data_IF_586850673742
#
_entry.id   IF_586850673742
#
_cell.length_a   1.000
_cell.length_b   1.000
_cell.length_c   1.000
_cell.angle_alpha   90.00
_cell.angle_beta   90.00
_cell.angle_gamma   90.00
#
_symmetry.space_group_name_H-M   'P 1'
#
loop_
_entity.id
_entity.type
_entity.pdbx_description
1 polymer ?
#
# COMPACT_ATOMS: atom_id res chain seq x y z
N UNK A 1 -20.27 -0.75 23.06
CA UNK A 1 -20.37 -2.16 23.33
C UNK A 1 -21.14 -2.45 21.98
N UNK A 2 -20.94 -4.09 21.73
CA UNK A 2 -21.69 -4.87 20.69
C UNK A 2 -22.90 -4.64 20.42
N UNK A 3 -23.86 -4.14 21.95
CA UNK A 3 -25.39 -4.56 21.34
C UNK A 3 -25.72 -3.11 22.08
N UNK A 4 -26.91 -2.55 21.38
CA UNK A 4 -27.63 -1.28 22.55
C UNK A 4 -28.72 -2.41 22.87
N UNK A 5 -28.99 -1.36 24.13
CA UNK A 5 -30.32 -1.89 24.67
C UNK A 5 -31.31 -1.22 24.27
N UNK A 6 -32.54 -1.62 24.02
CA UNK A 6 -33.87 -0.99 23.49
C UNK A 6 -35.18 -1.85 24.35
N UNK A 7 -35.94 -0.70 24.54
CA UNK A 7 -36.32 -1.17 25.75
C UNK A 7 -38.62 -1.05 25.01
N UNK A 8 -39.13 -1.78 24.66
CA UNK A 8 -40.10 -2.20 24.15
C UNK A 8 -41.26 -2.78 25.11
N UNK A 9 -42.43 -2.03 25.63
CA UNK A 9 -43.09 -2.82 26.54
C UNK A 9 -42.48 -2.92 27.86
N UNK A 10 -41.54 -2.42 27.94
CA UNK A 10 -41.24 -2.86 29.80
C UNK A 10 -40.08 -3.89 29.33
N UNK A 11 -40.10 -4.46 28.35
CA UNK A 11 -38.98 -5.23 27.69
C UNK A 11 -37.71 -4.89 27.64
N UNK A 12 -36.78 -5.72 27.59
CA UNK A 12 -35.43 -4.99 27.03
C UNK A 12 -34.76 -6.02 25.91
N UNK A 13 -34.52 -5.54 25.15
CA UNK A 13 -34.20 -6.09 23.81
C UNK A 13 -32.80 -5.82 23.62
N UNK A 14 -32.11 -7.04 23.29
CA UNK A 14 -30.48 -6.17 23.19
C UNK A 14 -30.48 -6.37 21.04
N UNK A 15 -30.44 -5.67 20.79
CA UNK A 15 -30.06 -5.79 19.23
C UNK A 15 -28.17 -5.18 19.07
N UNK A 16 -27.98 -6.41 18.06
CA UNK A 16 -26.44 -6.26 18.05
C UNK A 16 -25.90 -4.86 17.06
N UNK A 17 -25.31 -4.71 17.84
CA UNK A 17 -24.68 -2.80 17.19
C UNK A 17 -24.04 -3.54 15.86
N UNK A 18 -24.36 -3.04 14.56
CA UNK A 18 -23.36 -3.53 12.98
C UNK A 18 -22.10 -2.59 13.70
N UNK A 19 -21.31 -3.80 13.00
CA UNK A 19 -19.53 -3.46 13.31
C UNK A 19 -19.28 -2.65 12.50
N UNK A 20 -18.57 -1.24 12.94
CA UNK A 20 -18.05 -0.14 11.75
C UNK A 20 -17.07 -0.46 10.87
N UNK A 21 -17.68 0.09 10.15
CA UNK A 21 -16.32 -0.38 8.62
C UNK A 21 -15.58 0.83 8.97
N UNK A 22 -14.16 0.51 9.45
CA UNK A 22 -12.90 1.41 9.35
C UNK A 22 -12.01 1.21 7.98
N UNK A 23 -11.37 2.40 7.85
CA UNK A 23 -10.73 2.49 6.64
C UNK A 23 -9.37 3.55 7.44
N UNK A 24 -8.54 3.22 7.39
CA UNK A 24 -7.29 3.76 7.83
C UNK A 24 -5.91 3.63 6.73
N UNK A 25 -5.21 4.55 6.63
CA UNK A 25 -4.03 5.18 6.15
C UNK A 25 -2.79 5.13 7.08
N UNK A 26 -1.85 4.34 6.76
CA UNK A 26 -0.39 4.24 7.80
C UNK A 26 0.49 4.68 7.18
N UNK A 27 1.08 5.84 7.35
CA UNK A 27 3.01 5.49 6.81
C UNK A 27 3.59 4.97 7.33
N UNK A 28 4.03 3.94 6.96
CA UNK A 28 4.67 2.69 7.35
C UNK A 28 6.43 3.02 7.28
N UNK A 29 6.79 3.16 7.96
CA UNK A 29 8.56 3.23 8.44
C UNK A 29 9.10 2.06 8.19
N UNK A 30 10.57 2.24 7.89
CA UNK A 30 11.47 0.82 8.11
C UNK A 30 11.11 0.16 9.38
N UNK A 31 11.22 -1.01 8.74
CA UNK A 31 11.95 -2.44 9.98
C UNK A 31 10.51 -2.86 10.68
N UNK A 32 9.36 -2.78 10.04
CA UNK A 32 8.20 -3.11 10.40
C UNK A 32 7.81 -4.35 9.24
N UNK A 33 7.09 -5.32 9.75
CA UNK A 33 6.24 -6.58 8.92
C UNK A 33 5.15 -6.34 8.85
N UNK A 34 5.11 -6.60 7.78
CA UNK A 34 3.23 -6.29 7.14
C UNK A 34 2.24 -7.75 7.60
N UNK A 35 2.17 -7.74 8.52
CA UNK A 35 1.28 -9.06 9.55
C UNK A 35 0.75 -8.66 11.02
N UNK A 36 -0.22 -9.39 10.92
CA UNK A 36 -1.22 -9.61 12.12
C UNK A 36 -0.26 -9.78 13.55
N UNK A 37 0.36 -10.63 12.84
CA UNK A 37 1.03 -11.25 14.06
C UNK A 37 2.42 -11.72 13.49
N UNK A 38 3.71 -12.28 14.10
CA UNK A 38 4.76 -12.88 13.82
C UNK A 38 5.17 -13.42 14.67
N UNK A 39 5.52 -14.67 14.06
CA UNK A 39 6.14 -15.53 14.96
C UNK A 39 8.06 -15.54 15.75
N UNK A 40 8.17 -14.70 14.74
CA UNK A 40 9.57 -14.26 14.76
C UNK A 40 10.17 -13.35 15.83
N UNK A 41 8.76 -12.57 16.33
CA UNK A 41 8.62 -11.75 17.28
C UNK A 41 9.42 -10.32 16.83
N UNK A 42 9.05 -9.81 15.41
CA UNK A 42 9.96 -8.51 14.99
C UNK A 42 8.51 -7.40 15.06
N UNK A 43 8.43 -6.28 14.86
CA UNK A 43 7.89 -5.26 14.71
C UNK A 43 6.82 -5.51 14.04
N UNK A 44 5.93 -5.65 14.16
CA UNK A 44 4.32 -5.43 13.37
C UNK A 44 3.73 -4.17 12.95
N UNK A 45 3.34 -4.03 11.89
CA UNK A 45 2.43 -3.32 11.32
C UNK A 45 1.36 -2.94 12.10
N UNK A 46 0.52 -3.49 12.92
CA UNK A 46 -0.46 -3.98 13.78
C UNK A 46 0.74 -2.90 15.15
N UNK A 47 1.60 -2.38 15.26
CA UNK A 47 2.12 -2.23 16.49
C UNK A 47 1.56 -0.09 16.75
N UNK A 48 1.97 0.07 15.42
CA UNK A 48 1.85 1.65 15.05
C UNK A 48 0.55 1.95 15.06
N UNK A 49 -0.91 0.78 15.09
CA UNK A 49 -2.60 1.32 15.46
C UNK A 49 -2.59 1.54 16.73
N UNK A 50 -1.91 2.30 17.44
CA UNK A 50 -2.44 2.32 18.88
C UNK A 50 -3.73 3.38 19.13
N UNK A 51 -4.92 2.24 19.81
CA UNK A 51 -6.46 3.19 19.92
C UNK A 51 -7.06 2.64 18.74
N UNK A 52 -6.44 2.23 18.06
CA UNK A 52 -7.86 1.59 17.13
C UNK A 52 -8.43 0.55 18.10
N UNK A 53 -9.88 0.65 18.26
CA UNK A 53 -10.57 -0.57 18.80
C UNK A 53 -11.25 -1.49 18.18
N UNK A 54 -11.33 -0.78 16.45
CA UNK A 54 -11.93 -2.34 15.37
C UNK A 54 -10.97 -2.93 15.31
N UNK A 55 -11.30 -4.36 15.00
CA UNK A 55 -9.92 -5.30 14.62
C UNK A 55 -9.91 -5.03 13.01
N UNK A 56 -8.57 -4.59 12.56
CA UNK A 56 -8.53 -4.29 10.68
C UNK A 56 -7.58 -4.77 11.14
N UNK A 57 -6.97 -4.91 9.27
CA UNK A 57 -5.91 -5.87 8.77
C UNK A 57 -5.22 -5.17 7.77
N UNK A 58 -4.08 -5.18 7.42
CA UNK A 58 -3.54 -4.38 6.17
C UNK A 58 -4.09 -5.29 4.81
N UNK A 59 -4.16 -3.98 3.46
CA UNK A 59 -4.47 -4.23 2.54
C UNK A 59 -3.17 -4.29 1.75
N UNK A 60 -3.14 -5.89 1.51
CA UNK A 60 -1.68 -5.73 1.14
C UNK A 60 -0.93 -5.96 1.65
N UNK A 61 0.42 -5.94 1.32
CA UNK A 61 1.93 -5.71 1.85
C UNK A 61 2.96 -5.01 1.42
N UNK A 62 3.70 -3.91 2.29
CA UNK A 62 4.82 -3.44 2.04
C UNK A 62 6.47 -4.40 3.05
N UNK A 63 7.07 -4.76 1.81
CA UNK A 63 8.12 -5.53 2.66
C UNK A 63 8.95 -4.88 3.94
N UNK A 64 9.50 -5.38 5.14
CA UNK A 64 10.21 -4.40 6.19
C UNK A 64 10.82 -3.50 5.92
N UNK A 65 11.80 -3.66 4.75
CA UNK A 65 12.54 -2.69 4.08
C UNK A 65 12.10 -1.61 3.41
N UNK A 66 10.82 -1.76 3.07
CA UNK A 66 10.07 -0.88 2.27
C UNK A 66 9.64 0.36 3.21
N UNK A 67 8.97 1.74 2.71
CA UNK A 67 8.66 2.65 3.28
C UNK A 67 6.63 2.52 2.62
N UNK A 68 5.99 3.86 3.62
CA UNK A 68 5.37 4.47 2.92
C UNK A 68 3.71 3.81 2.77
N UNK A 69 2.41 4.36 2.01
CA UNK A 69 1.45 4.34 2.22
C UNK A 69 0.44 2.24 2.21
N UNK A 70 0.21 2.36 3.30
CA UNK A 70 -0.67 1.00 3.55
C UNK A 70 -1.37 1.52 4.58
N UNK A 71 -3.08 0.53 3.24
CA UNK A 71 -4.17 0.63 4.06
C UNK A 71 -4.27 -0.45 5.09
N UNK A 72 -5.41 -0.16 5.96
CA UNK A 72 -5.95 -1.35 7.00
C UNK A 72 -7.43 -0.93 6.75
N UNK A 73 -8.23 -1.76 7.17
CA UNK A 73 -9.87 -2.48 6.72
C UNK A 73 -10.21 -3.36 7.77
N UNK A 74 -11.33 -3.24 7.68
CA UNK A 74 -12.34 -4.67 8.54
C UNK A 74 -13.27 -5.11 7.68
N UNK A 75 -13.38 -4.17 6.40
CA UNK A 75 -14.26 -4.30 5.78
C UNK A 75 -13.84 -5.54 4.29
N UNK A 76 -13.63 -6.10 4.17
CA UNK A 76 -13.03 -7.71 3.20
C UNK A 76 -13.73 -7.20 1.78
N UNK A 77 -14.44 -6.95 1.55
CA UNK A 77 -15.47 -6.69 0.28
C UNK A 77 -13.85 -5.32 -0.33
N UNK A 78 -14.40 -4.28 0.40
CA UNK A 78 -13.30 -3.32 -0.08
C UNK A 78 -11.38 -3.79 -0.31
N UNK A 79 -11.61 -4.27 0.38
CA UNK A 79 -9.85 -4.99 0.73
C UNK A 79 -9.37 -5.82 -0.61
N UNK A 80 -10.46 -6.53 -0.58
CA UNK A 80 -10.71 -7.86 -1.95
C UNK A 80 -10.38 -7.01 -3.01
N UNK A 81 -11.38 -6.09 -3.17
CA UNK A 81 -11.32 -5.05 -4.89
C UNK A 81 -9.83 -4.63 -4.99
N UNK A 82 -9.18 -3.95 -3.82
CA UNK A 82 -8.47 -3.04 -3.97
C UNK A 82 -6.89 -4.43 -4.29
N UNK A 83 -6.79 -5.35 -3.75
CA UNK A 83 -5.80 -6.44 -3.90
C UNK A 83 -5.72 -7.25 -5.40
N UNK A 84 -7.43 -7.45 -5.74
CA UNK A 84 -7.29 -8.31 -6.59
C UNK A 84 -6.76 -7.87 -7.83
N UNK A 85 -5.92 -8.43 -8.63
CA UNK A 85 -4.89 -8.63 -9.84
C UNK A 85 -5.81 -7.80 -10.97
N UNK A 86 -7.04 -8.15 -10.92
CA UNK A 86 -7.78 -7.89 -12.87
C UNK A 86 -8.32 -6.24 -12.50
N UNK A 87 -8.34 -5.61 -11.30
CA UNK A 87 -8.61 -4.35 -11.42
C UNK A 87 -7.56 -3.26 -11.41
N UNK A 88 -5.84 -3.84 -11.45
CA UNK A 88 -4.95 -3.06 -12.13
C UNK A 88 -4.04 -1.66 -11.23
N UNK A 89 -4.69 -1.75 -10.01
CA UNK A 89 -5.05 -0.21 -9.54
C UNK A 89 -3.68 0.25 -9.58
N UNK A 90 -3.27 1.71 -10.26
CA UNK A 90 -1.92 2.21 -10.29
C UNK A 90 -0.83 2.45 -8.45
N UNK A 91 -0.21 1.63 -8.33
CA UNK A 91 0.59 2.27 -6.96
C UNK A 91 1.72 3.14 -7.30
N UNK A 92 2.22 3.86 -6.82
CA UNK A 92 3.82 5.01 -7.39
C UNK A 92 4.76 5.04 -6.64
N UNK A 93 5.87 4.75 -6.59
CA UNK A 93 6.55 4.66 -5.64
C UNK A 93 7.99 5.44 -5.58
N UNK A 94 8.31 6.41 -4.67
CA UNK A 94 9.56 6.92 -4.62
C UNK A 94 10.73 6.04 -4.72
N UNK A 95 11.70 5.41 -5.87
CA UNK A 95 12.44 4.78 -5.50
C UNK A 95 14.27 5.50 -5.89
N UNK A 96 14.72 5.00 -4.89
CA UNK A 96 16.13 5.52 -5.08
C UNK A 96 17.12 4.40 -5.08
N UNK A 97 17.82 4.63 -6.18
CA UNK A 97 18.60 3.66 -7.23
C UNK A 97 20.08 4.59 -7.31
N UNK A 98 20.71 3.16 -7.22
CA UNK A 98 22.67 3.45 -7.31
C UNK A 98 23.33 2.68 -8.66
N UNK A 99 23.89 2.77 -9.23
CA UNK A 99 24.88 4.04 -9.00
C UNK A 99 24.48 4.75 -10.32
N UNK A 100 23.79 4.61 -11.05
CA UNK A 100 23.41 5.92 -11.87
C UNK A 100 22.03 5.35 -13.13
N UNK A 101 21.38 6.01 -13.81
CA UNK A 101 20.44 5.03 -14.73
C UNK A 101 20.58 5.85 -15.93
N UNK A 102 20.80 5.15 -16.99
CA UNK A 102 21.28 5.65 -18.35
C UNK A 102 19.29 5.39 -19.20
N UNK A 103 19.48 5.91 -20.31
CA UNK A 103 18.57 5.51 -21.24
C UNK A 103 17.99 4.05 -21.47
N UNK A 104 18.96 3.44 -21.74
CA UNK A 104 18.51 1.26 -21.95
C UNK A 104 18.25 1.10 -20.56
N UNK A 105 18.30 1.57 -19.50
CA UNK A 105 17.48 0.84 -18.30
C UNK A 105 16.21 1.80 -18.16
N UNK A 106 15.90 2.86 -18.34
CA UNK A 106 14.66 3.67 -18.35
C UNK A 106 13.77 2.49 -19.56
N UNK A 107 14.27 2.58 -20.81
CA UNK A 107 13.42 1.75 -21.83
C UNK A 107 13.19 0.68 -21.46
N UNK A 108 13.97 -0.37 -20.72
CA UNK A 108 13.89 -1.54 -20.34
C UNK A 108 12.91 -1.79 -19.32
N UNK A 109 13.01 -0.51 -18.13
CA UNK A 109 11.94 -1.02 -17.07
C UNK A 109 10.63 -0.31 -17.36
N UNK A 110 10.36 1.10 -18.71
CA UNK A 110 9.12 0.91 -19.20
C UNK A 110 8.23 0.27 -19.83
N UNK A 111 9.61 -0.89 -20.46
CA UNK A 111 8.41 -1.51 -21.25
C UNK A 111 8.01 -3.28 -20.56
N UNK A 112 8.90 -2.95 -19.61
CA UNK A 112 8.76 -4.15 -18.75
C UNK A 112 10.05 -5.38 -18.71
N UNK A 113 10.07 -5.67 -17.83
CA UNK A 113 11.09 -6.65 -17.67
C UNK A 113 10.73 -7.86 -17.20
N UNK A 114 12.13 -9.24 -17.64
CA UNK A 114 11.37 -10.59 -17.28
C UNK A 114 11.96 -10.92 -15.43
N UNK A 115 11.11 -10.99 -14.78
CA UNK A 115 11.45 -11.05 -13.22
C UNK A 115 10.28 -13.05 -12.83
N UNK A 116 11.15 -13.46 -12.37
CA UNK A 116 11.10 -14.90 -12.06
C UNK A 116 9.94 -15.63 -12.75
N UNK A 117 10.86 -15.60 -14.18
CA UNK A 117 9.95 -16.40 -15.29
C UNK A 117 9.24 -15.51 -16.37
N UNK A 118 8.70 -14.39 -15.53
CA UNK A 118 7.71 -13.60 -15.99
C UNK A 118 7.44 -11.78 -16.47
N UNK A 119 7.38 -11.65 -17.56
CA UNK A 119 7.20 -10.48 -17.81
C UNK A 119 6.70 -9.32 -16.99
N UNK A 120 7.05 -8.29 -16.97
CA UNK A 120 6.33 -7.12 -16.07
C UNK A 120 5.61 -6.53 -16.93
N UNK A 121 4.34 -6.03 -16.63
CA UNK A 121 3.67 -5.08 -17.18
C UNK A 121 4.62 -3.66 -17.36
N UNK A 122 4.17 -3.00 -18.42
CA UNK A 122 4.12 -1.58 -18.68
C UNK A 122 4.51 -0.58 -17.29
N UNK A 123 5.13 0.19 -17.06
CA UNK A 123 5.65 0.77 -15.97
C UNK A 123 5.64 2.20 -16.35
N UNK A 124 5.39 3.08 -15.68
CA UNK A 124 6.04 4.61 -15.87
C UNK A 124 6.99 4.90 -15.17
N UNK A 125 8.10 5.63 -15.34
CA UNK A 125 9.38 5.94 -14.62
C UNK A 125 9.71 7.44 -14.46
N UNK A 126 9.90 8.11 -14.02
CA UNK A 126 9.76 9.63 -14.04
C UNK A 126 11.24 9.95 -12.98
N UNK A 127 12.27 10.28 -13.44
CA UNK A 127 13.44 10.88 -12.97
C UNK A 127 12.84 12.13 -12.50
N UNK A 128 13.77 12.38 -11.04
CA UNK A 128 13.07 13.52 -10.71
C UNK A 128 14.74 13.99 -10.13
N UNK A 129 15.37 13.33 -9.38
CA UNK A 129 16.97 13.63 -9.96
C UNK A 129 18.16 12.96 -9.93
N UNK A 130 19.11 13.53 -10.66
CA UNK A 130 20.31 12.34 -10.52
C UNK A 130 21.50 13.09 -9.91
N UNK A 131 22.25 12.70 -8.98
CA UNK A 131 23.09 13.15 -8.38
C UNK A 131 24.30 12.24 -8.18
N UNK A 132 25.65 12.35 -8.30
CA UNK A 132 27.02 11.09 -8.05
C UNK A 132 26.13 10.11 -6.81
N UNK A 133 25.83 8.47 -7.97
CA UNK A 133 25.75 7.43 -7.26
C UNK A 133 24.32 7.24 -6.11
N UNK A 134 23.59 8.30 -6.40
CA UNK A 134 22.02 8.86 -5.97
C UNK A 134 21.08 9.19 -7.29
N UNK A 135 20.36 8.03 -7.25
CA UNK A 135 19.06 8.75 -8.62
C UNK A 135 17.87 8.60 -7.99
N UNK A 136 16.93 9.38 -7.84
CA UNK A 136 15.42 9.54 -7.61
C UNK A 136 14.54 9.60 -8.16
N UNK A 137 13.88 8.18 -8.06
CA UNK A 137 12.99 8.18 -9.70
C UNK A 137 11.04 7.71 -8.95
N UNK A 138 10.55 8.74 -9.91
CA UNK A 138 9.20 7.73 -9.50
C UNK A 138 8.81 6.48 -10.56
N UNK A 139 8.32 5.90 -10.04
CA UNK A 139 7.93 4.30 -10.71
C UNK A 139 6.61 4.12 -10.23
N UNK A 140 5.46 3.83 -11.09
CA UNK A 140 3.97 3.83 -11.15
C UNK A 140 4.01 2.67 -11.91
N UNK A 141 2.99 1.71 -11.33
CA UNK A 141 3.40 0.09 -12.21
C UNK A 141 1.49 -0.19 -11.83
N UNK A 142 1.32 -1.19 -12.53
CA UNK A 142 -0.19 -1.26 -12.29
C UNK A 142 -0.44 -3.04 -11.95
N UNK A 143 0.31 -3.62 -11.02
CA UNK A 143 0.74 -4.84 -10.85
C UNK A 143 1.29 -4.90 -9.46
N UNK A 144 1.00 -5.85 -8.57
CA UNK A 144 1.54 -5.87 -6.82
C UNK A 144 2.44 -6.86 -7.13
N UNK A 145 2.99 -7.99 -7.40
CA UNK A 145 4.27 -9.18 -7.54
C UNK A 145 5.32 -8.57 -6.78
N UNK A 146 5.64 -9.95 -6.04
CA UNK A 146 6.23 -10.30 -4.88
C UNK A 146 7.56 -9.38 -4.96
N UNK A 147 7.78 -8.46 -4.20
CA UNK A 147 8.88 -7.36 -4.31
C UNK A 147 9.52 -6.94 -5.89
N UNK A 148 8.61 -6.51 -6.59
CA UNK A 148 8.69 -6.28 -7.72
C UNK A 148 9.59 -4.97 -8.37
N UNK A 149 9.25 -3.80 -7.89
CA UNK A 149 10.20 -2.86 -8.24
C UNK A 149 11.58 -3.23 -8.15
N UNK A 150 11.90 -3.99 -6.69
CA UNK A 150 13.50 -4.29 -6.21
C UNK A 150 14.29 -5.45 -7.26
N UNK A 151 12.94 -6.66 -8.19
CA UNK A 151 13.59 -7.59 -8.82
C UNK A 151 14.18 -6.79 -10.00
N UNK A 152 13.15 -5.95 -10.50
CA UNK A 152 13.18 -5.17 -11.66
C UNK A 152 14.34 -4.12 -11.73
N UNK A 153 14.60 -3.42 -10.78
CA UNK A 153 15.57 -2.38 -10.61
C UNK A 153 17.02 -3.68 -10.99
N UNK A 154 17.38 -4.54 -9.94
CA UNK A 154 18.03 -5.73 -10.27
C UNK A 154 18.30 -6.40 -11.81
N UNK A 155 17.28 -6.58 -12.10
CA UNK A 155 17.59 -6.90 -13.94
C UNK A 155 18.07 -6.08 -14.77
N UNK A 156 17.91 -4.85 -13.97
CA UNK A 156 18.76 -3.97 -15.27
C UNK A 156 19.89 -2.96 -14.57
N UNK A 157 20.28 -4.20 -13.45
CA UNK A 157 21.89 -3.64 -12.98
C UNK A 157 21.45 -2.63 -12.11
N UNK A 158 20.64 -2.08 -11.09
CA UNK A 158 20.76 -0.85 -10.57
C UNK A 158 20.12 -1.61 -9.12
N UNK A 159 20.84 -0.79 -7.94
CA UNK A 159 20.54 -1.26 -6.48
C UNK A 159 19.53 0.00 -5.70
N UNK A 160 18.60 -0.87 -5.47
CA UNK A 160 17.39 -0.02 -4.38
C UNK A 160 17.97 0.15 -3.51
N UNK A 161 18.27 1.78 -3.07
CA UNK A 161 18.88 2.14 -2.09
C UNK A 161 17.63 2.29 -0.65
N UNK A 162 16.75 2.83 -1.60
CA UNK A 162 15.20 3.24 -0.68
C UNK A 162 13.54 3.23 -1.54
N UNK A 163 13.03 2.31 -0.79
CA UNK A 163 11.90 2.02 -1.57
C UNK A 163 10.42 2.82 -0.57
N UNK A 164 9.87 3.54 -1.70
CA UNK A 164 8.47 4.12 -0.80
C UNK A 164 6.58 4.45 -1.39
N UNK A 165 6.30 3.45 -1.20
CA UNK A 165 5.12 3.90 -1.82
C UNK A 165 3.97 5.32 -1.21
N UNK A 166 4.02 6.21 -2.56
CA UNK A 166 3.81 7.59 -2.29
C UNK A 166 2.04 7.57 -2.88
N UNK A 167 1.11 6.54 -3.54
CA UNK A 167 0.13 6.19 -3.67
C UNK A 167 -0.57 4.91 -4.08
N UNK A 168 -1.87 4.84 -4.06
CA UNK A 168 -2.66 3.80 -4.39
C UNK A 168 -3.85 4.46 -5.24
N UNK A 169 -3.62 4.76 -6.52
CA UNK A 169 -4.93 4.75 -6.95
C UNK A 169 -4.50 6.08 -6.78
N UNK A 170 -6.29 6.64 -6.32
CA UNK A 170 -6.13 8.42 -6.26
C UNK A 170 -5.68 8.55 -4.70
N UNK A 171 -5.41 7.66 -3.74
CA UNK A 171 -4.84 7.56 -2.56
C UNK A 171 -3.87 8.18 -2.50
N UNK A 172 -3.16 9.79 -1.73
CA UNK A 172 -1.64 9.97 -1.70
C UNK A 172 -1.73 9.76 -0.08
N UNK A 173 0.09 9.46 0.22
CA UNK A 173 0.38 9.86 1.47
C UNK A 173 0.73 11.42 2.02
N UNK A 174 0.84 12.09 1.18
CA UNK A 174 0.37 13.38 1.33
C UNK A 174 1.93 13.61 2.37
N UNK A 175 1.18 14.80 3.67
CA UNK A 175 2.07 14.68 4.56
C UNK A 175 1.79 14.15 6.03
N UNK A 176 1.89 13.14 5.35
CA UNK A 176 1.94 12.01 6.87
C UNK A 176 2.86 11.57 7.01
N UNK A 177 3.20 12.03 8.53
CA UNK A 177 4.43 11.32 9.21
C UNK A 177 4.84 10.29 9.20
N UNK A 178 5.85 9.63 8.74
CA UNK A 178 6.41 8.27 9.02
C UNK A 178 5.59 7.77 10.38
N UNK A 179 5.14 6.64 10.66
CA UNK A 179 4.97 5.88 11.98
C UNK A 179 3.29 6.49 12.01
N UNK A 180 3.05 8.05 11.40
CA UNK A 180 1.76 7.95 11.36
C UNK A 180 0.65 7.42 10.89
N UNK A 181 -0.81 7.39 11.66
CA UNK A 181 -1.79 7.05 10.95
C UNK A 181 -3.23 7.99 10.86
N UNK A 182 -3.76 7.87 9.98
CA UNK A 182 -5.52 8.34 9.91
C UNK A 182 -6.81 8.17 9.16
N UNK A 183 -7.71 7.98 9.63
CA UNK A 183 -8.74 7.34 9.00
C UNK A 183 -9.01 8.03 7.18
N UNK A 184 -8.83 7.58 6.25
CA UNK A 184 -9.57 8.01 5.05
C UNK A 184 -10.76 8.61 5.16
N UNK A 185 -11.12 9.97 4.10
CA UNK A 185 -11.84 10.93 4.46
C UNK A 185 -13.14 10.45 3.63
N UNK A 186 -14.01 10.88 3.30
CA UNK A 186 -15.30 10.65 3.13
C UNK A 186 -14.78 10.66 1.01
N UNK A 187 -14.41 11.67 0.87
CA UNK A 187 -13.74 11.79 -0.60
C UNK A 187 -12.93 10.93 -1.11
N UNK A 188 -11.56 10.52 -0.34
CA UNK A 188 -11.02 9.65 -0.99
C UNK A 188 -11.63 7.82 -0.54
N UNK A 189 -12.92 7.99 0.30
CA UNK A 189 -13.21 6.70 0.36
C UNK A 189 -14.27 6.63 -1.49
N UNK A 190 -14.89 7.65 -2.08
CA UNK A 190 -15.42 7.50 -3.04
C UNK A 190 -14.48 7.82 -4.05
N UNK A 191 -13.08 8.16 -4.10
CA UNK A 191 -12.23 8.31 -4.83
C UNK A 191 -11.89 6.76 -5.04
N UNK A 192 -11.28 6.00 -4.49
CA UNK A 192 -11.14 5.19 -4.58
C UNK A 192 -12.21 3.38 -4.82
N UNK A 193 -12.93 4.05 -4.38
CA UNK A 193 -14.28 2.70 -4.60
C UNK A 193 -14.55 3.38 -6.39
N UNK A 194 -14.60 4.60 -6.72
CA UNK A 194 -14.63 5.17 -8.36
C UNK A 194 -13.67 4.10 -8.90
N UNK A 195 -12.20 4.33 -8.31
CA UNK A 195 -11.20 3.67 -8.93
C UNK A 195 -11.47 2.02 -9.55
N UNK A 196 -11.78 1.50 -8.57
CA UNK A 196 -11.88 0.55 -8.22
C UNK A 196 -13.18 -0.26 -8.94
N UNK A 197 -14.12 -0.18 -9.42
CA UNK A 197 -15.57 0.37 -10.16
C UNK A 197 -14.99 0.12 -11.43
N UNK A 198 -14.05 0.58 -12.07
CA UNK A 198 -13.77 1.17 -13.56
C UNK A 198 -13.04 -0.20 -13.36
N UNK A 199 -14.28 -0.79 -15.07
CA UNK A 199 -13.58 -1.96 -15.77
C UNK A 199 -12.83 -1.52 -16.63
N UNK A 200 -11.57 -1.96 -17.30
CA UNK A 200 -11.07 -1.17 -18.78
C UNK A 200 -11.44 -2.68 -19.63
#
# INVERSE_FOLDING_TARGET
GFKDVIQIDGERLYIPKKKNKIYLMLNKPRGYVTTVSDELDRKSVMDLLEGVEERVYPVGRLDRNSEGLLLFTNDGEFANNIMHPSRHISKTYRVTVRPDINDDQLVKLSNGVEIDGKKTLPATINVLSKEPNRVVMLVTIKEGRNRQIRKMCEAVGLEVARLRRISIGPLKLGMLKPGAFRELTAEELRAIRNAIGKED
#
